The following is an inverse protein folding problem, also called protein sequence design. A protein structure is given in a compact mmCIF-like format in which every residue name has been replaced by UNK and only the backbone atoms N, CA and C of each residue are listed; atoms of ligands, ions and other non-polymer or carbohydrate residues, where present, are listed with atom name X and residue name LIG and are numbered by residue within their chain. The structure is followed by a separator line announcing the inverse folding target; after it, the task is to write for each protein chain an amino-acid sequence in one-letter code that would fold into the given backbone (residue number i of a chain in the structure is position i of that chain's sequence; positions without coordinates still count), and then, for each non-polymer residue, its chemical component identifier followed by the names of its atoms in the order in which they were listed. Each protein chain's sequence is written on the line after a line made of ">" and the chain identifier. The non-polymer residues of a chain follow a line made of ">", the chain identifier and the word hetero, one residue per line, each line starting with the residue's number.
data_IF_061689356038
#
_entry.id   IF_061689356038
#
_cell.length_a   1.000
_cell.length_b   1.000
_cell.length_c   1.000
_cell.angle_alpha   90.00
_cell.angle_beta   90.00
_cell.angle_gamma   90.00
#
_symmetry.space_group_name_H-M   'P 1'
#
loop_
_entity.id
_entity.type
_entity.pdbx_description
1 polymer ?
#
# COMPACT_ATOMS: atom_id res chain seq x y z
N UNK A 1 -11.36 5.09 -14.95
CA UNK A 1 -11.02 6.17 -15.57
C UNK A 1 -9.57 5.52 -16.42
N UNK A 2 -9.38 6.72 -17.51
CA UNK A 2 -7.82 5.92 -18.31
C UNK A 2 -6.53 6.92 -17.71
N UNK A 3 -5.45 5.83 -17.69
CA UNK A 3 -3.97 6.59 -17.70
C UNK A 3 -3.85 8.06 -17.37
N UNK A 4 -4.29 8.39 -18.43
CA UNK A 4 -4.06 9.98 -18.90
C UNK A 4 -4.74 10.74 -18.08
N UNK A 5 -5.98 10.62 -17.59
CA UNK A 5 -7.17 11.23 -16.90
C UNK A 5 -6.34 10.83 -15.23
N UNK A 6 -6.03 10.26 -14.96
CA UNK A 6 -5.24 9.75 -13.81
C UNK A 6 -4.70 10.61 -13.70
N UNK A 7 -3.60 10.57 -14.38
CA UNK A 7 -2.46 11.47 -14.04
C UNK A 7 -2.77 12.80 -13.99
N UNK A 8 -3.49 13.66 -15.21
CA UNK A 8 -3.84 15.10 -14.97
C UNK A 8 -4.81 15.52 -13.84
N UNK A 9 -5.45 14.26 -13.06
CA UNK A 9 -6.60 14.49 -12.02
C UNK A 9 -5.29 14.54 -10.73
N UNK A 10 -4.41 13.44 -10.77
CA UNK A 10 -3.33 13.78 -9.47
C UNK A 10 -2.35 14.70 -10.00
N UNK A 11 -2.14 14.90 -10.87
CA UNK A 11 -1.39 16.58 -10.88
C UNK A 11 -2.13 17.81 -9.97
N UNK A 12 -3.65 17.67 -10.17
CA UNK A 12 -4.38 18.77 -9.58
C UNK A 12 -4.03 18.68 -7.97
N UNK A 13 -3.83 17.28 -7.28
CA UNK A 13 -3.55 17.05 -6.12
C UNK A 13 -1.92 16.84 -5.86
N UNK A 14 -1.40 17.54 -6.34
CA UNK A 14 0.34 17.11 -6.57
C UNK A 14 0.43 17.87 -5.21
N UNK A 15 0.01 18.95 -4.86
CA UNK A 15 0.64 19.79 -3.78
C UNK A 15 0.45 18.91 -2.31
N UNK A 16 -0.97 18.82 -2.45
CA UNK A 16 -1.73 17.65 -1.22
C UNK A 16 -0.93 16.56 -1.17
N UNK A 17 -0.54 16.12 -2.32
CA UNK A 17 -0.17 14.50 -2.11
C UNK A 17 1.87 14.40 -1.80
N UNK A 18 2.14 16.19 -1.92
CA UNK A 18 3.61 16.14 -1.71
C UNK A 18 3.49 16.62 0.45
N UNK A 19 2.18 17.53 0.60
CA UNK A 19 2.09 17.15 1.87
C UNK A 19 2.25 15.92 2.64
N UNK A 20 1.17 15.01 2.30
CA UNK A 20 0.98 13.62 2.74
C UNK A 20 2.40 13.21 2.96
N UNK A 21 2.75 12.74 1.93
CA UNK A 21 4.08 12.33 1.59
C UNK A 21 5.11 12.60 2.81
N UNK A 22 5.51 14.08 2.78
CA UNK A 22 6.41 14.55 4.18
C UNK A 22 5.73 14.50 5.51
N UNK A 23 4.53 14.00 5.10
CA UNK A 23 4.12 13.98 7.18
C UNK A 23 4.34 12.41 7.13
N UNK A 24 3.95 11.36 6.17
CA UNK A 24 4.25 9.97 6.28
C UNK A 24 6.10 9.45 7.24
N UNK A 25 7.01 10.36 5.89
CA UNK A 25 8.16 10.30 6.10
C UNK A 25 8.53 10.38 7.55
N UNK A 26 7.79 12.19 8.16
CA UNK A 26 8.83 12.73 9.12
C UNK A 26 7.63 11.90 9.99
N UNK A 27 6.84 11.14 10.07
CA UNK A 27 6.11 10.13 11.06
C UNK A 27 7.01 8.70 11.15
N UNK A 28 7.48 7.82 10.28
CA UNK A 28 8.36 7.00 10.44
C UNK A 28 10.01 7.21 10.56
N UNK A 29 10.03 8.73 10.57
CA UNK A 29 11.36 8.74 10.90
C UNK A 29 11.40 9.58 12.44
N UNK A 30 10.55 10.00 13.31
CA UNK A 30 10.28 9.87 14.35
C UNK A 30 10.28 8.67 15.60
N UNK A 31 9.97 8.13 14.95
CA UNK A 31 10.27 6.79 15.73
C UNK A 31 11.40 5.88 15.09
N UNK A 32 12.12 6.19 14.70
CA UNK A 32 13.83 5.73 14.04
C UNK A 32 13.67 4.28 13.40
N UNK A 33 12.26 4.34 12.56
CA UNK A 33 11.78 3.23 11.48
C UNK A 33 12.82 3.43 10.43
N UNK A 34 13.40 2.47 9.70
CA UNK A 34 14.35 2.16 8.57
C UNK A 34 13.61 0.74 7.93
N UNK A 35 13.80 1.07 6.19
CA UNK A 35 13.86 0.52 5.72
C UNK A 35 15.40 -0.67 5.35
N UNK A 36 15.24 -1.73 5.60
CA UNK A 36 16.39 -3.02 4.95
C UNK A 36 17.64 -2.54 6.18
N UNK A 37 17.40 -2.09 7.18
CA UNK A 37 18.21 -1.41 8.58
C UNK A 37 19.18 -0.15 7.67
N UNK A 38 19.34 0.39 6.56
CA UNK A 38 19.59 0.91 5.76
C UNK A 38 19.09 2.46 5.39
N UNK A 39 17.98 2.49 5.04
CA UNK A 39 17.46 3.42 3.60
C UNK A 39 16.25 4.16 5.24
N UNK A 40 15.71 5.72 4.88
CA UNK A 40 15.06 5.82 5.87
C UNK A 40 13.73 5.45 5.20
N UNK A 41 12.38 4.71 6.12
CA UNK A 41 11.59 4.32 5.90
C UNK A 41 11.17 4.62 4.79
N UNK A 42 10.35 5.80 4.65
CA UNK A 42 9.69 7.00 3.83
C UNK A 42 10.28 6.53 2.17
N UNK A 43 11.56 6.08 2.31
CA UNK A 43 12.28 4.88 0.46
C UNK A 43 11.10 3.83 0.43
N UNK A 44 10.77 3.21 1.29
CA UNK A 44 9.35 1.92 1.16
C UNK A 44 8.27 2.98 0.80
N UNK A 45 7.26 3.51 1.60
CA UNK A 45 6.27 4.49 0.68
C UNK A 45 6.20 5.13 -0.36
N UNK A 46 7.54 5.36 -0.64
CA UNK A 46 7.50 6.58 -2.01
C UNK A 46 7.06 5.24 -3.01
N UNK A 47 7.89 3.88 -2.82
CA UNK A 47 7.78 2.75 -4.11
C UNK A 47 6.46 2.29 -3.82
N UNK A 48 5.52 2.35 -2.73
CA UNK A 48 4.28 2.28 -2.72
C UNK A 48 3.39 3.06 -3.63
N UNK A 49 3.71 4.33 -3.10
CA UNK A 49 3.24 5.41 -3.90
C UNK A 49 2.99 5.33 -5.62
N UNK A 50 4.76 5.22 -5.86
CA UNK A 50 4.65 4.69 -7.33
C UNK A 50 3.82 3.89 -8.09
N UNK A 51 3.36 2.76 -7.18
CA UNK A 51 2.73 1.57 -7.49
C UNK A 51 0.83 2.32 -8.06
N UNK A 52 0.80 3.22 -6.84
CA UNK A 52 -0.67 4.21 -7.06
C UNK A 52 -0.15 4.86 -8.02
N UNK A 53 0.64 5.45 -8.77
CA UNK A 53 0.84 6.42 -9.69
C UNK A 53 0.49 6.11 -11.19
N UNK A 54 1.33 4.64 -11.00
CA UNK A 54 1.39 3.72 -12.52
C UNK A 54 0.23 2.87 -12.68
N UNK A 55 -0.87 2.73 -11.71
CA UNK A 55 -1.74 1.57 -11.54
C UNK A 55 -2.99 1.95 -11.19
N UNK A 56 -3.14 3.21 -10.35
CA UNK A 56 -4.24 3.56 -9.75
C UNK A 56 -5.40 3.68 -10.89
N UNK A 57 -5.78 4.39 -11.95
CA UNK A 57 -6.42 4.82 -12.68
C UNK A 57 -7.24 3.59 -13.08
N UNK A 58 -6.55 2.11 -12.89
CA UNK A 58 -7.24 0.91 -13.03
C UNK A 58 -8.52 0.14 -11.91
N UNK A 59 -8.31 0.91 -10.66
CA UNK A 59 -9.32 1.07 -9.91
C UNK A 59 -9.66 2.10 -8.94
N UNK A 60 -9.50 3.20 -9.48
CA UNK A 60 -10.08 4.81 -8.75
C UNK A 60 -11.14 4.72 -9.77
N UNK A 61 -12.38 4.68 -8.95
CA UNK A 61 -13.75 4.99 -9.71
C UNK A 61 -14.03 6.59 -9.56
N UNK A 62 -13.68 7.51 -8.69
CA UNK A 62 -14.09 8.74 -8.15
C UNK A 62 -12.54 9.64 -8.05
N UNK A 63 -12.56 10.83 -8.70
CA UNK A 63 -11.35 11.89 -8.79
C UNK A 63 -11.46 12.16 -7.52
N UNK A 64 -12.28 12.15 -6.38
CA UNK A 64 -12.40 12.32 -5.09
C UNK A 64 -11.60 11.56 -4.15
N UNK A 65 -11.72 9.77 -4.58
CA UNK A 65 -10.39 9.06 -4.21
C UNK A 65 -9.13 9.05 -4.55
N UNK A 66 -8.51 9.91 -5.52
CA UNK A 66 -7.34 9.92 -5.91
C UNK A 66 -6.45 10.55 -4.11
N UNK A 67 -6.82 11.66 -3.69
CA UNK A 67 -6.31 11.82 -2.44
C UNK A 67 -6.15 10.60 -1.40
N UNK A 68 -7.40 10.23 -1.14
CA UNK A 68 -7.61 8.71 -0.58
C UNK A 68 -6.29 7.87 -0.72
N UNK A 69 -6.23 7.53 -1.66
CA UNK A 69 -5.85 6.30 -2.33
C UNK A 69 -3.99 6.41 -2.41
N UNK A 70 -3.65 7.81 -2.53
CA UNK A 70 -2.23 8.16 -2.26
C UNK A 70 -2.08 8.00 -0.72
N UNK A 71 -2.68 8.52 0.08
CA UNK A 71 -3.18 8.31 1.78
C UNK A 71 -2.77 7.25 2.11
N UNK A 72 -3.15 6.09 1.83
CA UNK A 72 -3.82 4.55 1.64
C UNK A 72 -2.22 4.19 1.89
N UNK A 73 -1.31 5.11 0.42
CA UNK A 73 -0.19 4.53 0.40
C UNK A 73 0.82 4.90 0.86
N UNK A 74 0.79 5.96 1.65
CA UNK A 74 2.18 6.46 2.47
C UNK A 74 1.65 6.17 3.92
N UNK A 75 0.18 6.03 4.90
CA UNK A 75 0.39 5.65 5.76
C UNK A 75 0.38 4.28 5.74
N UNK A 76 -0.25 3.07 4.95
CA UNK A 76 -0.54 1.87 5.29
C UNK A 76 0.45 0.91 6.45
N UNK A 77 1.79 1.56 6.56
CA UNK A 77 2.27 1.00 7.77
C UNK A 77 2.27 1.88 8.78
N UNK A 78 1.39 3.05 8.96
CA UNK A 78 1.67 4.01 10.18
C UNK A 78 0.93 3.23 11.63
N UNK A 79 -0.33 2.50 11.65
CA UNK A 79 -0.36 1.71 12.58
C UNK A 79 0.75 0.92 13.15
N UNK A 80 0.83 -0.14 12.40
CA UNK A 80 1.85 -1.36 12.76
C UNK A 80 3.26 -0.53 13.13
N UNK A 81 3.66 -0.16 12.15
CA UNK A 81 5.21 0.70 12.67
C UNK A 81 5.60 1.88 13.31
N UNK A 82 4.59 2.94 13.17
CA UNK A 82 4.43 3.92 13.89
C UNK A 82 3.97 4.84 14.74
N UNK A 83 3.15 3.29 15.37
CA UNK A 83 1.83 3.39 16.73
C UNK A 83 1.37 4.11 16.79
N UNK A 84 0.60 4.49 15.35
CA UNK A 84 -0.92 5.18 15.38
C UNK A 84 -1.97 3.90 15.85
N UNK A 85 -3.04 5.06 16.25
CA UNK A 85 -4.35 4.64 16.41
C UNK A 85 -5.31 4.83 15.19
N UNK A 86 -6.09 3.65 14.88
CA UNK A 86 -6.77 3.77 13.87
C UNK A 86 -7.75 5.42 13.90
N UNK A 87 -8.52 5.91 14.81
CA UNK A 87 -8.92 7.61 15.33
C UNK A 87 -7.42 8.50 15.09
N UNK A 88 -6.16 7.87 15.39
CA UNK A 88 -4.90 8.95 15.01
C UNK A 88 -4.37 8.94 13.26
N UNK A 89 -4.74 7.94 12.37
CA UNK A 89 -4.88 7.90 11.21
C UNK A 89 -6.39 8.91 11.02
N UNK A 90 -7.63 8.63 11.02
CA UNK A 90 -8.57 9.63 10.74
C UNK A 90 -8.51 11.36 11.11
N UNK A 91 -7.71 11.44 12.32
CA UNK A 91 -7.79 12.42 12.56
C UNK A 91 -6.61 13.12 11.83
N UNK A 92 -5.50 12.17 11.01
CA UNK A 92 -4.04 13.05 10.50
C UNK A 92 -5.05 13.30 9.04
N UNK A 93 -5.66 12.32 8.38
CA UNK A 93 -6.41 12.33 7.03
C UNK A 93 -6.97 13.99 6.65
N UNK A 94 -7.91 14.05 7.85
CA UNK A 94 -9.24 14.92 7.97
C UNK A 94 -8.18 16.51 7.63
N UNK A 95 -6.73 16.75 7.32
CA UNK A 95 -5.73 17.61 7.32
C UNK A 95 -6.25 17.81 6.21
N UNK A 96 -6.25 17.02 5.24
CA UNK A 96 -6.47 17.16 3.50
C UNK A 96 -7.87 16.68 2.61
N UNK A 97 -8.69 15.76 3.49
CA UNK A 97 -9.58 15.78 3.15
C UNK A 97 -11.13 15.56 4.12
N UNK A 98 -12.40 15.56 3.20
CA UNK A 98 -13.25 15.29 4.31
C UNK A 98 -13.88 14.27 4.92
N UNK A 99 -14.22 14.31 6.01
CA UNK A 99 -14.00 13.06 6.94
C UNK A 99 -15.05 12.12 6.48
N UNK A 100 -15.82 11.90 5.35
CA UNK A 100 -16.32 10.43 4.64
C UNK A 100 -14.94 9.91 3.97
N UNK A 101 -14.24 10.71 3.59
CA UNK A 101 -12.74 10.40 2.85
C UNK A 101 -11.62 9.82 4.14
N UNK A 102 -11.86 10.76 4.98
CA UNK A 102 -10.96 10.39 5.84
C UNK A 102 -10.99 9.43 6.49
N UNK A 103 -12.48 8.73 6.44
CA UNK A 103 -12.63 7.46 7.38
C UNK A 103 -12.76 6.54 5.96
N UNK A 104 -12.73 6.54 4.99
CA UNK A 104 -12.38 5.79 3.63
C UNK A 104 -11.14 5.65 3.77
N UNK A 105 -10.08 6.60 3.20
CA UNK A 105 -8.77 6.48 3.77
C UNK A 105 -8.38 5.43 4.84
N UNK A 106 -8.71 5.80 6.30
CA UNK A 106 -8.44 5.40 7.42
C UNK A 106 -9.09 3.89 7.55
N UNK A 107 -10.14 3.39 6.92
CA UNK A 107 -10.58 1.82 6.62
C UNK A 107 -9.33 0.94 5.79
N UNK A 108 -9.04 1.85 4.99
CA UNK A 108 -7.55 1.29 4.20
C UNK A 108 -6.45 0.92 4.53
N UNK A 109 -5.90 1.87 5.81
CA UNK A 109 -4.93 1.30 6.34
C UNK A 109 -4.93 0.34 7.83
N UNK A 110 -6.08 0.56 8.15
CA UNK A 110 -6.16 -0.25 9.29
C UNK A 110 -6.45 -1.85 8.70
N UNK A 111 -7.23 -2.20 7.25
CA UNK A 111 -7.26 -3.38 6.36
C UNK A 111 -6.11 -3.52 6.18
N UNK A 112 -4.83 -3.06 6.30
CA UNK A 112 -3.52 -3.75 5.71
C UNK A 112 -2.51 -3.88 7.35
N UNK A 113 -3.30 -3.50 7.73
CA UNK A 113 -2.29 -3.37 9.58
C UNK A 113 -2.91 -5.13 9.80
N UNK A 114 -1.30 -5.76 10.03
CA UNK A 114 -1.39 -6.98 10.55
C UNK A 114 -1.70 -7.43 11.64
N UNK A 115 -2.56 -8.43 11.82
CA UNK A 115 -3.03 -9.37 12.84
C UNK A 115 -1.64 -9.56 13.93
N UNK A 116 -2.06 -9.56 15.18
CA UNK A 116 -1.03 -9.73 16.23
C UNK A 116 -0.49 -11.41 16.15
N UNK A 117 0.45 -11.96 15.82
CA UNK A 117 1.05 -12.90 15.88
C UNK A 117 2.38 -12.79 16.18
N UNK A 118 2.96 -14.27 16.61
CA UNK A 118 4.39 -14.46 16.92
C UNK A 118 4.91 -14.61 15.91
N UNK A 119 4.77 -15.44 14.57
CA UNK A 119 5.41 -15.51 13.48
C UNK A 119 4.71 -14.51 11.84
N UNK A 120 4.94 -15.08 10.69
CA UNK A 120 4.53 -14.08 9.72
C UNK A 120 3.19 -14.73 9.40
N UNK A 121 3.02 -15.99 9.05
CA UNK A 121 1.58 -16.73 9.09
C UNK A 121 0.81 -16.42 10.00
N UNK A 122 0.51 -16.07 11.16
CA UNK A 122 -0.12 -16.22 12.28
C UNK A 122 -0.63 -14.49 12.18
N UNK A 123 0.15 -13.90 11.75
CA UNK A 123 -0.02 -11.74 11.05
C UNK A 123 -1.26 -11.93 9.84
N UNK A 124 -0.46 -12.49 9.45
CA UNK A 124 -1.14 -12.73 7.59
C UNK A 124 -2.11 -13.85 7.93
N UNK A 125 -2.84 -14.01 8.54
CA UNK A 125 -3.89 -15.02 8.90
C UNK A 125 -5.43 -14.79 7.78
N UNK A 126 -6.06 -15.50 8.25
CA UNK A 126 -7.67 -15.45 6.97
C UNK A 126 -8.27 -14.14 7.61
N UNK A 127 -8.22 -13.77 8.74
CA UNK A 127 -9.02 -12.77 9.27
C UNK A 127 -8.33 -11.52 8.93
N UNK A 128 -6.46 -11.54 8.38
CA UNK A 128 -6.07 -10.16 7.93
C UNK A 128 -6.90 -10.30 6.54
N UNK A 129 -6.38 -11.01 5.66
CA UNK A 129 -6.75 -11.09 4.18
C UNK A 129 -8.43 -10.95 3.66
N UNK A 130 -9.33 -11.37 4.85
CA UNK A 130 -10.49 -10.89 5.06
C UNK A 130 -10.66 -9.59 4.91
N UNK A 131 -10.21 -8.90 5.84
CA UNK A 131 -10.36 -7.52 5.92
C UNK A 131 -9.80 -6.59 4.98
N UNK A 132 -8.42 -7.01 4.00
CA UNK A 132 -8.09 -6.76 3.08
C UNK A 132 -9.27 -6.80 1.84
N UNK A 133 -9.76 -8.09 1.74
CA UNK A 133 -10.72 -8.02 0.25
C UNK A 133 -11.92 -7.80 0.06
N UNK A 134 -12.42 -6.96 2.01
CA UNK A 134 -13.80 -6.39 2.05
C UNK A 134 -13.71 -5.00 2.40
N UNK A 135 -12.56 -4.56 2.07
CA UNK A 135 -12.06 -3.17 1.97
C UNK A 135 -12.17 -2.57 0.73
N UNK A 136 -12.64 -1.43 0.14
CA UNK A 136 -12.24 -1.13 -0.82
C UNK A 136 -10.92 -0.30 -1.39
N UNK A 137 -10.05 -0.67 -2.42
CA UNK A 137 -8.72 -0.42 -2.45
C UNK A 137 -7.81 -0.90 -1.84
N UNK A 138 -8.08 -1.47 -0.46
CA UNK A 138 -7.20 -2.15 0.02
C UNK A 138 -6.25 -3.24 -0.72
N UNK A 139 -7.13 -3.91 -1.24
CA UNK A 139 -6.32 -5.20 -2.35
C UNK A 139 -5.43 -4.56 -3.22
N UNK A 140 -5.69 -3.52 -4.14
CA UNK A 140 -4.68 -3.08 -4.97
C UNK A 140 -3.68 -2.19 -4.08
N UNK A 141 -4.05 -1.47 -3.13
CA UNK A 141 -2.45 -1.27 -2.28
C UNK A 141 -1.73 -2.11 -1.42
N UNK A 142 -2.12 -3.46 -1.04
CA UNK A 142 -1.80 -4.45 -0.95
C UNK A 142 -0.65 -5.17 -1.57
N UNK A 143 -1.60 -5.27 -3.13
CA UNK A 143 -0.45 -5.60 -4.04
C UNK A 143 0.95 -4.93 -4.48
N UNK A 144 0.55 -3.32 -4.08
CA UNK A 144 1.02 -2.11 -4.22
C UNK A 144 2.31 -2.59 -3.34
N UNK A 145 2.13 -2.23 -2.45
CA UNK A 145 3.30 -2.63 -1.66
C UNK A 145 3.97 -4.31 -1.63
N UNK A 146 3.30 -5.20 -2.07
CA UNK A 146 3.79 -6.29 -2.36
C UNK A 146 5.11 -6.42 -3.55
N UNK A 147 4.73 -5.54 -4.62
CA UNK A 147 5.24 -4.97 -5.60
C UNK A 147 6.69 -3.71 -5.21
N UNK A 148 6.68 -2.87 -4.47
CA UNK A 148 7.40 -2.48 -3.30
C UNK A 148 8.16 -3.45 -3.22
N UNK A 149 8.27 -4.60 -2.06
CA UNK A 149 8.90 -4.99 -1.49
C UNK A 149 9.89 -6.35 -2.83
N UNK A 150 8.78 -6.44 -3.53
CA UNK A 150 9.40 -7.96 -4.44
C UNK A 150 10.45 -6.83 -5.26
N UNK A 151 10.25 -5.71 -5.85
CA UNK A 151 11.37 -4.89 -7.06
C UNK A 151 12.57 -4.58 -5.81
N UNK A 152 12.50 -3.95 -4.93
CA UNK A 152 13.51 -4.13 -3.90
C UNK A 152 14.26 -5.02 -4.07
N UNK A 153 13.68 -7.04 -3.28
CA UNK A 153 14.49 -7.32 -3.11
C UNK A 153 15.32 -8.51 -4.25
N UNK A 154 14.74 -8.07 -5.44
CA UNK A 154 15.12 -8.31 -6.82
C UNK A 154 16.34 -7.51 -7.46
N UNK A 155 16.30 -6.14 -6.87
CA UNK A 155 17.01 -5.42 -7.56
C UNK A 155 18.16 -4.98 -6.88
N UNK A 156 18.25 -4.84 -5.47
CA UNK A 156 19.45 -4.78 -4.11
C UNK A 156 20.15 -6.37 -3.78
N UNK A 157 21.31 -6.60 -3.81
CA UNK A 157 22.01 -7.74 -3.92
C UNK A 157 22.59 -7.56 -1.80
N UNK A 158 22.43 -8.09 -1.36
CA UNK A 158 22.67 -8.85 -0.14
C UNK A 158 21.53 -10.20 0.68
N UNK A 159 22.53 -10.52 1.75
CA UNK A 159 21.59 -12.09 1.96
C UNK A 159 20.71 -11.79 2.68
N UNK A 160 20.06 -11.20 3.29
CA UNK A 160 18.48 -10.61 3.33
C UNK A 160 17.68 -10.67 2.32
N UNK A 161 17.97 -9.55 1.31
CA UNK A 161 17.34 -9.42 -0.09
C UNK A 161 17.26 -10.84 -0.68
N UNK A 162 18.02 -11.71 -0.69
CA UNK A 162 18.07 -12.92 -1.60
C UNK A 162 16.97 -13.68 -0.45
N UNK A 163 17.01 -14.21 0.86
CA UNK A 163 16.25 -14.70 1.55
C UNK A 163 14.66 -13.91 1.09
N UNK A 164 14.85 -13.14 1.26
CA UNK A 164 13.37 -12.02 0.90
C UNK A 164 13.02 -12.64 -0.08
N UNK A 165 13.47 -12.28 -1.10
CA UNK A 165 12.81 -12.76 -2.60
C UNK A 165 12.12 -14.52 -2.77
N UNK A 166 13.23 -15.30 -2.15
CA UNK A 166 12.67 -16.59 -1.88
C UNK A 166 11.37 -16.72 -1.45
N UNK A 167 11.19 -15.88 -0.22
CA UNK A 167 9.92 -15.77 1.01
C UNK A 167 9.10 -15.30 0.05
N UNK A 168 9.12 -14.48 -0.92
CA UNK A 168 7.99 -13.77 -1.56
C UNK A 168 7.53 -14.48 -3.24
N UNK A 169 8.84 -15.14 -3.88
CA UNK A 169 8.42 -16.40 -4.55
C UNK A 169 7.62 -17.44 -4.17
N UNK A 170 7.76 -18.09 -2.66
CA UNK A 170 6.88 -18.80 -2.12
C UNK A 170 5.37 -18.91 -1.67
N UNK A 171 5.38 -17.61 -1.38
CA UNK A 171 4.28 -16.87 -0.98
C UNK A 171 3.10 -16.57 -2.34
N UNK A 172 3.51 -16.08 -3.24
CA UNK A 172 3.51 -15.53 -4.34
C UNK A 172 1.58 -16.49 -4.91
N UNK A 173 1.78 -17.30 -5.39
CA UNK A 173 0.36 -17.65 -5.90
C UNK A 173 -1.16 -17.64 -4.34
N UNK A 174 -0.49 -17.82 -3.21
CA UNK A 174 -1.59 -17.91 -1.96
C UNK A 174 -1.48 -16.36 -1.77
N UNK A 175 -0.64 -15.65 -2.15
CA UNK A 175 -0.71 -14.18 -1.90
C UNK A 175 -2.02 -13.46 -2.91
N UNK A 176 -1.88 -13.71 -3.59
CA UNK A 176 -2.86 -12.79 -4.99
C UNK A 176 -3.92 -14.07 -4.80
N UNK A 177 -4.31 -14.85 -4.34
CA UNK A 177 -5.24 -15.55 -4.32
C UNK A 177 -6.16 -15.15 -2.74
N UNK A 178 -5.32 -14.56 -1.88
CA UNK A 178 -5.79 -14.44 -0.73
C UNK A 178 -6.42 -12.96 -0.95
N UNK A 179 -6.26 -11.54 -1.53
CA UNK A 179 -6.08 -10.31 -1.44
C UNK A 179 -7.48 -10.37 -2.68
N UNK A 180 -7.63 -11.56 -3.33
CA UNK A 180 -8.56 -11.62 -4.42
C UNK A 180 -9.99 -11.16 -3.71
N UNK A 181 -10.92 -10.09 -4.40
CA UNK A 181 -11.97 -10.07 -3.44
C UNK A 181 -12.88 -10.68 -4.74
N UNK A 182 -14.16 -10.95 -4.26
CA UNK A 182 -15.33 -11.81 -4.93
C UNK A 182 -16.43 -10.63 -5.24
N UNK A 183 -15.90 -9.23 -4.80
CA UNK A 183 -16.91 -7.81 -5.11
C UNK A 183 -16.73 -7.99 -6.66
N UNK A 184 -17.73 -7.33 -7.48
CA UNK A 184 -17.56 -6.65 -8.72
C UNK A 184 -17.01 -5.15 -9.48
N UNK A 185 -17.19 -4.65 -8.16
CA UNK A 185 -16.62 -3.66 -7.98
C UNK A 185 -15.35 -3.30 -8.07
N UNK A 186 -14.95 -2.64 -8.87
CA UNK A 186 -13.23 -1.88 -9.62
C UNK A 186 -12.61 -1.34 -8.66
N UNK A 187 -12.95 -0.74 -7.06
CA UNK A 187 -11.93 -0.49 -6.37
C UNK A 187 -11.68 -1.86 -5.67
N UNK A 188 -11.82 -2.87 -5.80
CA UNK A 188 -11.85 -3.86 -4.98
C UNK A 188 -10.92 -4.75 -5.92
N UNK A 189 -10.90 -4.28 -7.54
CA UNK A 189 -9.99 -5.14 -8.35
C UNK A 189 -8.19 -5.02 -8.46
N UNK A 190 -7.69 -6.02 -9.02
CA UNK A 190 -6.01 -5.88 -8.86
C UNK A 190 -5.93 -6.07 -10.50
N UNK A 191 -4.90 -4.71 -10.87
CA UNK A 191 -4.74 -4.65 -12.06
C UNK A 191 -3.95 -5.61 -12.37
N UNK A 192 -4.08 -6.60 -13.58
CA UNK A 192 -3.45 -7.38 -14.20
C UNK A 192 -1.82 -6.96 -14.80
N UNK A 193 -2.18 -5.87 -15.40
CA UNK A 193 -0.42 -5.12 -15.64
C UNK A 193 0.36 -5.02 -14.55
N UNK A 194 -0.29 -5.15 -13.23
CA UNK A 194 0.61 -4.83 -12.18
C UNK A 194 1.15 -6.14 -11.81
N UNK A 195 0.04 -6.91 -11.84
CA UNK A 195 0.34 -8.79 -11.42
C UNK A 195 1.59 -9.02 -12.45
N UNK A 196 1.51 -8.87 -13.77
CA UNK A 196 2.31 -9.54 -14.80
C UNK A 196 3.62 -8.68 -14.48
N UNK A 197 4.23 -7.25 -13.96
CA UNK A 197 4.97 -7.28 -13.92
C UNK A 197 5.55 -7.90 -12.57
N UNK A 198 4.83 -7.66 -11.61
CA UNK A 198 5.74 -8.62 -10.02
C UNK A 198 6.15 -9.53 -10.71
N UNK A 199 5.17 -10.66 -11.69
CA UNK A 199 5.66 -12.21 -12.17
C UNK A 199 6.98 -11.86 -12.87
N UNK A 200 6.63 -10.64 -13.79
CA UNK A 200 7.81 -10.88 -14.57
C UNK A 200 9.21 -10.46 -13.44
N UNK A 201 9.26 -9.42 -12.39
CA UNK A 201 10.57 -8.94 -11.79
C UNK A 201 10.73 -10.26 -11.20
N UNK A 202 10.36 -11.03 -10.65
CA UNK A 202 10.41 -12.03 -9.76
C UNK A 202 11.05 -13.25 -10.14
N UNK A 203 11.19 -13.61 -11.80
CA UNK A 203 11.89 -14.29 -12.18
C UNK A 203 13.51 -13.46 -12.69
N UNK A 204 13.27 -12.95 -12.45
CA UNK A 204 15.09 -12.33 -12.71
C UNK A 204 15.94 -12.63 -11.15
#
# INVERSE_FOLDING_TARGET
>A
MNAQEFAEMAAKYAGTIAEIRESAHNLHNDVGQTYDDKLPYGYHLDMVADGVHRFGYAVCVDERHIVPLFFGAFYHDSIEDARLTYNDVVRTARRWMSDDLAIMAAEMVYALTNEKGRTRAERANDKYYLGIRTTPYAPFLKLSDRLANITYSCSHRGEGCCLMKEVYLSELPHFLQAIRSDNADISYSLPSEMIDELKEIIKC
#
